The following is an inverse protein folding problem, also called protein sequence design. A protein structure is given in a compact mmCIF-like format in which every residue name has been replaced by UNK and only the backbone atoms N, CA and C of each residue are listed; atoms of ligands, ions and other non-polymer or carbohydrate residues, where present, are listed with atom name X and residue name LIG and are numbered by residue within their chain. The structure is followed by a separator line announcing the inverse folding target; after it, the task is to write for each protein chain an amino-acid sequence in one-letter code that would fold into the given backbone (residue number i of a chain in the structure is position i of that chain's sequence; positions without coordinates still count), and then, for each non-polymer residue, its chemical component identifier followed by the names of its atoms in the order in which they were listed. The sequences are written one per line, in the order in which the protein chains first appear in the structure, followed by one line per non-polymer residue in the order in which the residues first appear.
data_IF_321589589103
#
_entry.id   IF_321589589103
#
_cell.length_a   1.000
_cell.length_b   1.000
_cell.length_c   1.000
_cell.angle_alpha   90.00
_cell.angle_beta   90.00
_cell.angle_gamma   90.00
#
_symmetry.space_group_name_H-M   'P 1'
#
loop_
_entity.id
_entity.type
_entity.pdbx_description
1 polymer ?
#
# COMPACT_ATOMS: atom_id res chain seq x y z
N UNK A 1 14.85 0.66 10.38
CA UNK A 1 15.42 0.53 11.76
C UNK A 1 15.78 2.07 12.29
N UNK A 2 15.62 2.67 13.52
CA UNK A 2 16.20 3.77 14.08
C UNK A 2 16.96 3.36 14.56
N UNK A 3 18.31 3.94 14.22
CA UNK A 3 19.30 3.97 15.66
C UNK A 3 20.25 4.89 16.11
N UNK A 4 20.15 4.70 17.35
CA UNK A 4 20.57 6.01 18.16
C UNK A 4 22.02 5.76 18.12
N UNK A 5 22.84 7.39 17.18
CA UNK A 5 24.08 7.18 17.50
C UNK A 5 24.56 8.44 18.46
N UNK A 6 25.86 8.54 19.36
CA UNK A 6 26.30 9.39 20.22
C UNK A 6 27.04 10.36 19.57
N UNK A 7 26.97 11.69 19.26
CA UNK A 7 27.04 12.43 18.94
C UNK A 7 28.55 12.83 20.12
N UNK A 8 29.39 12.29 19.95
CA UNK A 8 31.07 12.30 20.54
C UNK A 8 31.75 13.69 19.39
N UNK A 9 31.63 14.75 20.49
CA UNK A 9 32.42 15.70 19.47
C UNK A 9 33.99 16.24 20.33
N UNK A 10 34.32 14.47 20.79
CA UNK A 10 35.42 14.84 22.19
C UNK A 10 36.36 13.79 21.85
N UNK A 11 37.47 13.69 20.95
CA UNK A 11 38.48 13.13 21.86
C UNK A 11 39.26 13.97 20.26
N UNK A 12 40.61 14.81 19.92
CA UNK A 12 41.30 14.61 18.77
C UNK A 12 41.99 15.95 19.14
N UNK A 13 43.26 16.28 20.23
CA UNK A 13 44.35 17.13 20.39
C UNK A 13 44.44 18.50 19.45
N UNK A 14 45.10 19.42 20.07
CA UNK A 14 45.82 20.30 19.68
C UNK A 14 46.64 20.26 18.35
N UNK A 15 46.06 21.15 17.18
CA UNK A 15 46.90 21.10 16.30
C UNK A 15 46.54 21.84 14.66
N UNK A 16 46.89 23.02 14.36
CA UNK A 16 47.52 23.60 13.01
C UNK A 16 46.12 23.88 12.41
N UNK A 17 45.98 25.29 11.57
CA UNK A 17 44.83 25.83 10.87
C UNK A 17 45.01 24.85 9.30
N UNK A 18 43.80 23.84 9.33
CA UNK A 18 42.82 23.59 8.11
C UNK A 18 41.92 22.98 8.36
N UNK A 19 40.52 24.59 8.13
CA UNK A 19 39.10 24.13 8.64
C UNK A 19 38.37 23.47 7.42
N UNK A 20 38.87 22.31 7.82
CA UNK A 20 37.26 20.99 7.24
C UNK A 20 36.54 20.73 8.78
N UNK A 21 35.35 21.57 8.63
CA UNK A 21 34.45 21.08 9.51
C UNK A 21 34.05 19.48 9.84
N UNK A 22 34.24 19.07 10.85
CA UNK A 22 33.84 17.49 11.01
C UNK A 22 32.29 17.89 10.51
N UNK A 23 31.97 16.96 9.95
CA UNK A 23 30.15 17.34 9.09
C UNK A 23 29.67 17.18 10.22
N UNK A 24 28.89 18.75 10.25
CA UNK A 24 27.62 18.82 10.99
C UNK A 24 26.38 18.41 11.10
N UNK A 25 25.90 17.37 11.82
CA UNK A 25 24.64 16.33 11.67
C UNK A 25 23.22 17.68 11.48
N UNK A 26 22.52 17.59 10.41
CA UNK A 26 21.61 18.56 9.96
C UNK A 26 20.54 17.76 10.37
N UNK A 27 19.49 18.04 11.11
CA UNK A 27 18.03 17.62 11.45
C UNK A 27 16.86 17.53 9.86
N UNK A 28 16.23 16.57 9.66
CA UNK A 28 15.77 16.52 8.78
C UNK A 28 14.52 16.88 8.96
N UNK A 29 13.64 17.11 10.02
CA UNK A 29 12.59 17.78 10.59
C UNK A 29 12.92 19.18 10.62
N UNK A 30 13.47 19.90 11.60
CA UNK A 30 13.62 21.21 11.58
C UNK A 30 14.49 22.38 10.20
N UNK A 31 15.89 20.90 9.89
CA UNK A 31 16.62 21.69 9.11
C UNK A 31 17.68 22.63 9.70
N UNK A 32 17.76 22.47 10.99
CA UNK A 32 19.30 23.31 11.58
C UNK A 32 19.66 21.94 12.06
N UNK A 33 20.94 22.84 12.56
CA UNK A 33 22.29 21.43 13.13
C UNK A 33 21.99 21.07 14.54
N UNK A 34 22.20 19.58 14.37
CA UNK A 34 22.21 18.84 15.58
C UNK A 34 22.74 18.86 16.04
N UNK A 35 22.85 19.77 17.69
CA UNK A 35 23.52 19.66 18.94
C UNK A 35 23.22 18.48 20.26
N UNK A 36 22.65 17.57 19.90
CA UNK A 36 21.94 17.01 21.20
C UNK A 36 23.18 15.55 21.30
N UNK A 37 23.17 15.25 22.49
CA UNK A 37 23.94 14.37 22.79
C UNK A 37 24.16 12.84 21.53
N UNK A 38 22.60 12.86 21.94
CA UNK A 38 22.37 11.48 20.54
C UNK A 38 21.67 11.85 19.50
N UNK A 39 22.03 11.53 18.35
CA UNK A 39 21.43 11.74 16.68
C UNK A 39 20.13 10.38 16.92
N UNK A 40 19.13 10.50 16.28
CA UNK A 40 18.48 9.81 15.85
C UNK A 40 18.17 9.52 14.66
N UNK A 41 19.00 8.66 13.71
CA UNK A 41 19.43 8.35 12.38
C UNK A 41 18.28 6.93 11.71
N UNK A 42 17.26 7.32 10.92
CA UNK A 42 16.73 6.49 10.29
C UNK A 42 17.09 6.14 8.93
N UNK A 43 17.33 4.98 8.44
CA UNK A 43 17.72 4.37 7.33
C UNK A 43 17.28 4.92 5.81
N UNK A 44 18.04 5.52 5.17
CA UNK A 44 19.24 5.57 4.83
C UNK A 44 20.23 6.12 5.87
N UNK A 45 19.90 7.54 5.26
CA UNK A 45 20.73 8.51 6.43
C UNK A 45 20.31 9.53 6.79
N UNK A 46 18.75 9.46 7.07
CA UNK A 46 18.29 10.56 7.61
C UNK A 46 18.68 11.48 9.22
N UNK A 47 18.73 11.81 9.39
CA UNK A 47 19.31 12.56 10.85
C UNK A 47 18.52 13.53 11.43
N UNK A 48 18.21 13.18 12.90
CA UNK A 48 16.71 13.81 13.77
C UNK A 48 17.39 14.05 15.09
N UNK A 49 17.16 15.62 15.65
CA UNK A 49 16.91 15.36 16.97
C UNK A 49 15.47 14.57 17.63
N UNK A 50 16.02 13.79 18.70
CA UNK A 50 14.93 13.43 19.44
C UNK A 50 13.85 13.90 19.48
N UNK A 51 13.55 15.27 19.53
CA UNK A 51 12.26 15.90 20.20
C UNK A 51 11.53 15.83 18.35
N UNK A 52 12.70 15.94 17.62
CA UNK A 52 11.78 16.13 16.16
C UNK A 52 11.19 14.92 15.05
N UNK A 53 11.94 13.75 16.20
CA UNK A 53 11.54 12.59 15.15
C UNK A 53 9.98 11.73 16.08
N UNK A 54 9.13 12.31 15.08
CA UNK A 54 7.13 12.29 15.86
C UNK A 54 6.60 11.71 14.49
N UNK A 55 5.67 11.09 14.72
CA UNK A 55 4.59 10.78 13.83
C UNK A 55 4.11 12.44 13.43
N UNK A 56 4.31 11.89 12.01
CA UNK A 56 3.25 13.55 11.26
C UNK A 56 2.07 13.54 11.71
N UNK A 57 1.14 12.21 12.11
CA UNK A 57 -0.02 11.96 12.36
C UNK A 57 -0.72 12.11 13.73
N UNK A 58 -0.21 11.08 14.50
CA UNK A 58 -0.49 11.23 15.82
C UNK A 58 0.33 12.03 17.07
N UNK A 59 1.49 12.55 16.19
CA UNK A 59 2.53 13.56 17.49
C UNK A 59 3.07 12.43 18.12
N UNK A 60 3.28 10.86 18.64
CA UNK A 60 3.31 10.52 18.76
C UNK A 60 5.23 10.09 18.43
N UNK A 61 6.55 10.20 19.49
CA UNK A 61 8.13 9.92 19.64
C UNK A 61 8.01 8.72 18.94
N UNK A 62 8.82 8.54 18.00
CA UNK A 62 9.20 7.38 17.53
C UNK A 62 10.73 6.78 17.90
N UNK A 63 10.49 6.27 18.85
CA UNK A 63 12.09 5.72 19.08
C UNK A 63 12.94 4.22 18.79
N UNK A 64 13.97 3.92 19.22
CA UNK A 64 14.41 2.59 18.61
C UNK A 64 13.76 1.07 18.75
N UNK A 65 12.51 1.47 19.69
CA UNK A 65 11.62 0.71 19.65
C UNK A 65 10.04 0.14 18.93
N UNK A 66 10.16 1.40 17.97
CA UNK A 66 9.23 1.47 16.87
C UNK A 66 9.49 1.74 15.62
N UNK A 67 9.24 0.87 15.04
CA UNK A 67 9.23 0.71 13.11
C UNK A 67 8.77 2.47 12.85
N UNK A 68 9.57 3.34 12.34
CA UNK A 68 9.35 4.39 11.53
C UNK A 68 8.95 4.20 9.92
N UNK A 69 8.32 5.12 9.62
CA UNK A 69 8.28 5.05 7.77
C UNK A 69 8.29 6.75 7.60
N UNK A 70 9.32 6.81 6.45
CA UNK A 70 9.24 7.85 5.90
C UNK A 70 8.90 8.26 4.80
N UNK A 71 7.87 9.31 4.64
CA UNK A 71 7.23 9.48 3.43
C UNK A 71 6.83 11.04 3.05
N UNK A 72 7.64 11.21 1.60
CA UNK A 72 7.29 12.97 1.43
C UNK A 72 8.22 13.77 2.45
N UNK A 73 9.15 13.13 3.24
CA UNK A 73 9.88 14.06 4.34
C UNK A 73 8.84 13.91 5.64
N UNK A 74 7.91 13.20 5.60
CA UNK A 74 7.05 13.07 6.62
C UNK A 74 7.41 11.65 7.50
N UNK A 75 7.36 11.97 8.96
CA UNK A 75 7.53 10.26 9.58
C UNK A 75 6.42 9.91 10.07
N UNK A 76 6.39 8.35 9.86
CA UNK A 76 5.21 8.23 10.42
C UNK A 76 5.06 6.72 11.18
N UNK A 77 4.36 6.48 12.57
CA UNK A 77 4.24 5.12 13.47
C UNK A 77 3.69 4.14 12.13
N UNK A 78 3.67 2.81 12.34
CA UNK A 78 3.48 1.64 11.79
C UNK A 78 2.40 2.09 11.77
N UNK A 79 1.54 1.94 12.62
CA UNK A 79 -0.54 1.94 13.07
C UNK A 79 -0.56 3.31 11.61
N UNK A 80 -0.42 4.57 12.07
CA UNK A 80 -0.22 5.46 11.00
C UNK A 80 -0.01 5.36 9.31
N UNK A 81 1.06 4.83 9.44
CA UNK A 81 1.81 4.61 8.18
C UNK A 81 0.96 3.56 7.47
N UNK A 82 0.57 2.43 7.94
CA UNK A 82 -0.61 1.57 7.07
C UNK A 82 -2.44 1.82 7.06
N UNK A 83 -2.81 2.65 8.09
CA UNK A 83 -4.33 3.28 8.00
C UNK A 83 -3.77 4.42 6.75
N UNK A 84 -2.86 5.63 6.67
CA UNK A 84 -2.81 6.08 5.33
C UNK A 84 -2.82 5.93 3.90
N UNK A 85 -1.29 5.13 3.97
CA UNK A 85 -0.92 4.56 3.08
C UNK A 85 -0.45 2.96 2.72
N UNK A 86 -1.19 1.92 3.32
CA UNK A 86 -1.28 0.61 3.28
C UNK A 86 -2.69 0.52 2.53
N UNK A 87 -2.37 -1.11 1.66
CA UNK A 87 -2.72 -1.57 0.63
C UNK A 87 -4.23 -1.28 1.33
N UNK A 88 -5.54 -1.32 1.04
CA UNK A 88 -7.30 -1.27 1.18
C UNK A 88 -7.38 -2.40 0.70
N UNK A 89 -8.52 -3.07 1.76
CA UNK A 89 -9.75 -3.43 1.00
C UNK A 89 -10.06 -2.84 -0.38
N UNK A 90 -10.42 -3.65 -1.64
CA UNK A 90 -11.07 -2.68 -2.96
C UNK A 90 -12.77 -2.77 -2.53
N UNK A 91 -13.25 -3.68 -2.10
CA UNK A 91 -14.72 -3.88 -1.17
C UNK A 91 -15.19 -2.81 -0.43
N UNK A 92 -14.50 -2.75 0.65
CA UNK A 92 -14.74 -2.17 2.21
C UNK A 92 -13.99 -1.02 2.52
N UNK A 93 -12.79 -0.93 1.29
CA UNK A 93 -11.79 0.30 1.87
C UNK A 93 -11.28 0.46 3.30
N UNK A 94 -11.27 -0.68 3.69
CA UNK A 94 -10.56 -0.81 5.26
C UNK A 94 -9.55 -1.35 4.79
N UNK A 95 -8.08 -1.24 5.77
CA UNK A 95 -6.66 -1.34 5.68
C UNK A 95 -6.88 -3.27 6.38
N UNK A 96 -5.44 -3.53 6.02
CA UNK A 96 -5.70 -5.06 6.30
C UNK A 96 -5.11 -5.54 8.53
N UNK A 97 -5.07 -6.17 8.74
CA UNK A 97 -4.13 -6.53 9.80
C UNK A 97 -3.00 -7.11 9.29
N UNK A 98 -1.77 -7.64 10.39
CA UNK A 98 -0.75 -7.82 10.20
C UNK A 98 -0.90 -9.65 9.92
N UNK A 99 -2.24 -9.80 10.67
CA UNK A 99 -2.39 -11.74 10.01
C UNK A 99 -3.30 -11.79 9.88
N UNK A 100 -3.96 -10.75 9.08
CA UNK A 100 -5.16 -11.53 7.93
C UNK A 100 -4.80 -11.78 6.75
N UNK A 101 -5.52 -12.57 6.90
CA UNK A 101 -5.37 -13.59 5.37
C UNK A 101 -6.33 -12.96 4.14
N UNK A 102 -5.49 -12.93 3.15
CA UNK A 102 -6.19 -11.73 2.14
C UNK A 102 -6.49 -12.51 0.69
N UNK A 103 -7.46 -12.13 -0.07
CA UNK A 103 -8.06 -13.01 -1.79
C UNK A 103 -7.38 -11.67 -2.57
N UNK A 104 -6.19 -11.63 -3.42
CA UNK A 104 -5.71 -10.86 -4.86
C UNK A 104 -6.30 -11.13 -5.84
N UNK A 105 -7.14 -10.76 -6.44
CA UNK A 105 -7.33 -10.63 -7.73
C UNK A 105 -7.16 -9.52 -8.86
N UNK A 106 -5.93 -9.56 -9.25
CA UNK A 106 -5.14 -8.86 -10.15
C UNK A 106 -4.70 -8.15 -9.41
N UNK A 107 -4.96 -6.63 -9.47
CA UNK A 107 -4.10 -5.61 -8.89
C UNK A 107 -4.85 -5.58 -7.53
N UNK A 108 -5.97 -5.77 -7.57
CA UNK A 108 -6.62 -5.52 -6.07
C UNK A 108 -6.76 -6.52 -5.06
N UNK A 109 -6.70 -6.05 -4.16
CA UNK A 109 -6.67 -6.98 -2.39
C UNK A 109 -8.27 -7.04 -1.75
N UNK A 110 -8.55 -8.26 -1.43
CA UNK A 110 -10.20 -8.32 -0.35
C UNK A 110 -9.77 -9.25 0.70
N UNK A 111 -10.60 -8.37 1.62
CA UNK A 111 -10.57 -9.24 2.63
C UNK A 111 -11.37 -10.59 2.25
N UNK A 112 -11.38 -11.72 2.52
CA UNK A 112 -12.04 -13.14 2.63
C UNK A 112 -13.26 -13.28 2.61
N UNK A 113 -13.69 -12.42 3.72
CA UNK A 113 -15.21 -12.17 3.63
C UNK A 113 -15.97 -10.81 2.48
N UNK A 114 -14.64 -9.83 1.93
CA UNK A 114 -15.02 -9.01 0.91
C UNK A 114 -15.19 -9.75 -0.29
N UNK A 115 -14.60 -10.87 -0.76
CA UNK A 115 -14.64 -11.60 -1.53
C UNK A 115 -15.85 -12.32 -2.21
N UNK A 116 -16.43 -11.70 -2.81
CA UNK A 116 -18.22 -12.06 -2.79
C UNK A 116 -18.78 -11.28 -4.30
N UNK A 117 -19.73 -12.57 -4.98
CA UNK A 117 -20.36 -12.16 -5.73
C UNK A 117 -21.23 -10.56 -5.66
N UNK A 118 -21.36 -10.07 -6.38
CA UNK A 118 -22.26 -8.37 -5.94
C UNK A 118 -23.61 -8.77 -6.33
N UNK A 119 -24.10 -9.54 -6.87
CA UNK A 119 -25.27 -10.22 -7.26
C UNK A 119 -25.89 -11.28 -6.12
N UNK A 120 -25.68 -12.33 -5.99
CA UNK A 120 -26.20 -13.18 -4.96
C UNK A 120 -25.45 -13.34 -3.58
N UNK A 121 -24.31 -12.26 -3.52
CA UNK A 121 -23.71 -11.94 -2.42
C UNK A 121 -23.16 -13.74 -1.96
N UNK A 122 -22.97 -14.52 -3.16
CA UNK A 122 -22.14 -15.45 -2.23
C UNK A 122 -20.71 -15.36 -2.40
N UNK A 123 -19.85 -16.36 -1.64
CA UNK A 123 -18.37 -15.98 -1.48
C UNK A 123 -17.67 -16.96 -2.44
N UNK A 124 -16.59 -16.25 -3.01
CA UNK A 124 -15.84 -16.82 -3.86
C UNK A 124 -14.80 -17.55 -3.27
N UNK A 125 -14.94 -18.66 -3.70
CA UNK A 125 -13.81 -19.52 -3.35
C UNK A 125 -12.65 -19.75 -3.80
N UNK A 126 -11.53 -20.19 -3.49
CA UNK A 126 -10.24 -20.76 -4.38
C UNK A 126 -10.81 -21.85 -5.33
N UNK A 127 -10.37 -21.67 -6.31
CA UNK A 127 -11.03 -23.00 -7.73
C UNK A 127 -12.22 -22.38 -8.50
N UNK A 128 -13.24 -21.22 -7.13
CA UNK A 128 -14.38 -20.58 -8.38
C UNK A 128 -13.69 -20.10 -9.64
N UNK A 129 -14.85 -20.34 -10.81
CA UNK A 129 -14.72 -19.23 -11.70
C UNK A 129 -15.79 -17.95 -11.42
N UNK A 130 -14.94 -16.67 -11.62
CA UNK A 130 -15.65 -15.69 -11.63
C UNK A 130 -14.70 -14.34 -12.54
N UNK A 131 -15.69 -13.27 -12.52
CA UNK A 131 -15.27 -12.47 -13.79
C UNK A 131 -15.24 -10.69 -12.36
N UNK A 132 -14.13 -10.20 -12.48
CA UNK A 132 -13.73 -8.81 -11.95
C UNK A 132 -14.07 -7.99 -13.16
N UNK A 133 -14.75 -7.02 -12.81
CA UNK A 133 -14.94 -5.42 -13.20
C UNK A 133 -15.44 -4.59 -12.87
N UNK A 134 -13.30 -4.17 -12.72
CA UNK A 134 -13.07 -2.91 -11.37
C UNK A 134 -13.29 -3.48 -10.96
N UNK A 135 -13.93 -3.24 -9.47
CA UNK A 135 -13.86 -3.33 -8.21
C UNK A 135 -15.47 -4.90 -8.24
N UNK A 136 -15.89 -4.91 -8.93
CA UNK A 136 -16.96 -6.08 -8.97
C UNK A 136 -16.87 -7.24 -9.51
N UNK A 137 -17.28 -8.06 -8.37
CA UNK A 137 -16.85 -9.45 -8.30
C UNK A 137 -18.30 -10.19 -8.97
N UNK A 138 -18.34 -10.90 -10.19
CA UNK A 138 -18.90 -12.03 -10.42
C UNK A 138 -19.15 -12.88 -10.22
N UNK A 139 -20.10 -14.24 -9.51
CA UNK A 139 -19.62 -15.50 -9.96
C UNK A 139 -20.16 -15.92 -11.36
N UNK A 140 -19.67 -17.32 -11.90
CA UNK A 140 -20.22 -17.57 -13.24
C UNK A 140 -21.37 -17.75 -13.33
N UNK A 141 -22.28 -17.89 -12.63
CA UNK A 141 -23.78 -17.95 -13.11
C UNK A 141 -24.26 -16.41 -13.48
N UNK A 142 -24.36 -15.37 -12.56
CA UNK A 142 -24.53 -14.22 -12.80
C UNK A 142 -23.94 -13.34 -13.96
N UNK A 143 -22.56 -13.68 -14.04
CA UNK A 143 -21.71 -13.55 -15.14
C UNK A 143 -22.72 -13.80 -16.01
N UNK A 144 -22.88 -15.09 -16.22
CA UNK A 144 -23.82 -15.44 -17.61
C UNK A 144 -24.87 -14.96 -17.85
N UNK A 145 -26.09 -14.93 -17.13
CA UNK A 145 -27.05 -14.01 -17.12
C UNK A 145 -27.03 -12.55 -17.59
N UNK A 146 -25.83 -12.20 -17.13
CA UNK A 146 -26.03 -10.33 -17.23
C UNK A 146 -25.33 -10.49 -19.15
N UNK A 147 -24.42 -11.28 -19.53
CA UNK A 147 -24.28 -11.42 -20.97
C UNK A 147 -25.29 -11.97 -21.57
N UNK A 148 -26.24 -12.35 -21.51
CA UNK A 148 -27.32 -12.91 -22.20
C UNK A 148 -28.31 -12.30 -22.12
N UNK A 149 -28.59 -11.10 -20.94
CA UNK A 149 -29.70 -9.83 -20.93
C UNK A 149 -28.73 -9.39 -22.21
N UNK A 150 -27.32 -8.80 -21.96
CA UNK A 150 -26.91 -7.66 -22.88
C UNK A 150 -26.71 -8.15 -24.34
N UNK A 151 -26.94 -9.19 -24.93
CA UNK A 151 -27.44 -9.85 -26.54
C UNK A 151 -29.02 -9.97 -26.43
N UNK A 152 -29.76 -9.96 -25.50
CA UNK A 152 -31.49 -10.25 -25.63
C UNK A 152 -31.93 -8.60 -26.04
N UNK A 153 -30.92 -7.61 -25.04
CA UNK A 153 -31.24 -6.18 -24.97
C UNK A 153 -31.05 -5.32 -26.32
N UNK A 154 -30.39 -6.27 -27.25
CA UNK A 154 -29.88 -5.54 -28.65
C UNK A 154 -31.85 -5.25 -29.54
N UNK A 155 -31.87 -4.48 -29.93
CA UNK A 155 -33.44 -4.17 -31.11
C UNK A 155 -32.97 -4.52 -32.13
N UNK A 156 -33.32 -5.95 -32.63
CA UNK A 156 -32.78 -6.35 -34.17
C UNK A 156 -33.44 -5.27 -34.88
N UNK A 157 -32.61 -4.39 -35.45
CA UNK A 157 -33.20 -3.69 -36.62
C UNK A 157 -32.39 -4.54 -37.70
N UNK A 158 -33.24 -4.85 -38.71
CA UNK A 158 -32.11 -5.51 -39.71
C UNK A 158 -31.77 -4.97 -41.25
N UNK A 159 -30.77 -4.36 -41.29
CA UNK A 159 -29.93 -3.54 -41.56
C UNK A 159 -28.40 -4.48 -42.34
N UNK A 160 -28.08 -3.82 -43.41
CA UNK A 160 -27.04 -4.70 -43.98
C UNK A 160 -25.49 -4.38 -43.67
N UNK A 161 -24.65 -4.73 -43.19
CA UNK A 161 -23.38 -4.43 -43.75
C UNK A 161 -22.60 -3.36 -43.40
N UNK A 162 -21.03 -3.29 -43.69
CA UNK A 162 -20.35 -4.20 -42.48
C UNK A 162 -19.32 -3.15 -42.36
N UNK A 163 -18.88 -2.61 -40.82
CA UNK A 163 -18.28 -1.54 -40.03
C UNK A 163 -17.97 -2.02 -38.51
N UNK A 164 -17.36 -3.49 -38.18
CA UNK A 164 -17.31 -3.50 -37.09
C UNK A 164 -15.71 -2.49 -36.48
N UNK A 165 -16.59 -1.31 -36.35
CA UNK A 165 -15.40 -1.09 -35.10
C UNK A 165 -16.33 -1.62 -33.85
N UNK A 166 -15.05 -2.86 -33.78
CA UNK A 166 -14.97 -3.63 -32.33
C UNK A 166 -15.54 -2.73 -30.90
N UNK A 167 -16.59 -3.34 -30.39
CA UNK A 167 -17.00 -2.39 -29.12
C UNK A 167 -15.80 -3.27 -28.41
N UNK A 168 -14.76 -2.94 -28.25
CA UNK A 168 -13.92 -3.11 -26.97
C UNK A 168 -14.61 -3.66 -25.30
N UNK A 169 -14.88 -5.00 -26.14
CA UNK A 169 -15.46 -6.09 -24.68
C UNK A 169 -14.62 -5.72 -23.54
N UNK A 170 -14.70 -5.25 -22.10
CA UNK A 170 -13.99 -5.37 -21.60
C UNK A 170 -13.40 -6.85 -21.32
N UNK A 171 -11.95 -7.29 -20.98
CA UNK A 171 -11.29 -8.20 -21.05
C UNK A 171 -11.70 -8.55 -19.78
N UNK A 172 -13.06 -9.95 -19.75
CA UNK A 172 -13.68 -10.25 -18.89
C UNK A 172 -12.20 -11.90 -18.25
N UNK A 173 -10.88 -11.45 -17.66
CA UNK A 173 -10.25 -12.50 -17.54
C UNK A 173 -10.62 -13.22 -16.21
N UNK A 174 -10.84 -14.19 -16.80
CA UNK A 174 -10.88 -15.76 -16.18
C UNK A 174 -9.59 -16.04 -15.51
N UNK A 175 -10.36 -15.79 -14.19
CA UNK A 175 -8.90 -15.92 -13.03
C UNK A 175 -8.79 -17.32 -12.84
N UNK A 176 -8.52 -18.56 -13.51
CA UNK A 176 -8.56 -19.42 -12.22
C UNK A 176 -7.22 -19.21 -11.06
N UNK A 177 -7.69 -19.69 -10.25
CA UNK A 177 -6.73 -19.50 -9.00
C UNK A 177 -5.99 -20.87 -8.97
N UNK A 178 -4.73 -20.88 -9.79
CA UNK A 178 -4.08 -21.69 -8.95
C UNK A 178 -3.69 -21.94 -7.18
N UNK A 179 -3.66 -22.95 -7.16
CA UNK A 179 -3.86 -23.87 -5.81
C UNK A 179 -2.99 -23.21 -4.85
N UNK A 180 -1.94 -22.39 -5.06
CA UNK A 180 -0.46 -21.93 -4.41
C UNK A 180 -0.74 -20.66 -4.31
N UNK A 181 -1.43 -19.62 -4.47
CA UNK A 181 -1.44 -17.86 -4.30
C UNK A 181 -2.18 -17.48 -3.19
N UNK A 182 -3.49 -17.99 -2.92
CA UNK A 182 -4.46 -17.68 -2.32
C UNK A 182 -4.71 -16.90 -0.94
N UNK A 183 -3.90 -17.34 -0.22
CA UNK A 183 -3.77 -16.92 1.56
C UNK A 183 -2.77 -16.63 1.57
N UNK A 184 -1.86 -15.18 1.18
CA UNK A 184 -0.88 -14.92 1.06
C UNK A 184 -1.06 -13.54 2.96
N UNK A 185 -0.42 -14.10 3.55
CA UNK A 185 -0.17 -12.72 5.09
C UNK A 185 -0.19 -11.68 4.01
N UNK A 186 -0.52 -10.23 5.11
CA UNK A 186 -0.06 -8.68 4.09
C UNK A 186 1.27 -8.66 4.97
#
# INVERSE_FOLDING_TARGET
MVDIIFHYPFLGAMGDHSKKKPGTAMCVGCGSQIHDQFILRVSPDLEWHAACLKCAECSQYLDETCTCFVRDGKTYCKRDYVRLFGIKCAKCQVGFSSSDLVMRARDSVYHIECFRCSVCSRQLLPGDEFSLREHELLCRADHGLLLERAAAGSPRSPGPLPGARGLHLPVVTRVRFGLSGLYVSV
#
